data_IF_621468303689
#
_entry.id   IF_621468303689
#
_cell.length_a   1.000
_cell.length_b   1.000
_cell.length_c   1.000
_cell.angle_alpha   90.00
_cell.angle_beta   90.00
_cell.angle_gamma   90.00
#
_symmetry.space_group_name_H-M   'P 1'
#
loop_
_entity.id
_entity.type
_entity.pdbx_description
1 polymer ?
#
# COMPACT_ATOMS: atom_id res chain seq x y z
N UNK A 1 6.76 -23.55 27.31
CA UNK A 1 5.84 -22.60 26.33
C UNK A 1 4.48 -22.45 26.11
N UNK A 2 3.80 -21.19 26.16
CA UNK A 2 2.47 -20.79 25.34
C UNK A 2 2.53 -20.74 24.50
N UNK A 3 1.22 -20.96 23.64
CA UNK A 3 1.45 -19.63 22.58
C UNK A 3 1.58 -18.84 22.14
N UNK A 4 1.01 -18.16 23.48
CA UNK A 4 1.24 -16.78 23.49
C UNK A 4 2.89 -15.89 23.93
N UNK A 5 3.25 -17.07 23.84
CA UNK A 5 4.87 -16.87 24.57
C UNK A 5 5.71 -16.88 23.23
N UNK A 6 5.10 -17.96 22.60
CA UNK A 6 5.41 -18.37 21.31
C UNK A 6 5.41 -16.97 19.56
N UNK A 7 4.18 -16.77 20.06
CA UNK A 7 3.53 -15.55 18.85
C UNK A 7 4.29 -14.18 19.50
N UNK A 8 4.78 -14.28 20.74
CA UNK A 8 5.86 -12.77 21.19
C UNK A 8 7.51 -12.93 20.32
N UNK A 9 7.69 -14.33 21.03
CA UNK A 9 9.06 -14.43 19.93
C UNK A 9 9.35 -14.57 18.62
N UNK A 10 8.14 -14.95 17.94
CA UNK A 10 8.07 -14.84 16.44
C UNK A 10 7.43 -13.37 16.06
N UNK A 11 7.27 -12.47 16.34
CA UNK A 11 6.53 -11.58 16.16
C UNK A 11 5.10 -11.69 15.28
N UNK A 12 4.19 -12.68 15.75
CA UNK A 12 2.80 -13.23 15.17
C UNK A 12 1.83 -11.92 16.14
N UNK A 13 1.50 -10.67 15.78
CA UNK A 13 0.85 -10.07 16.40
C UNK A 13 -0.41 -10.54 16.01
N UNK A 14 -0.76 -10.74 15.00
CA UNK A 14 -2.43 -11.03 14.45
C UNK A 14 -3.01 -12.28 14.95
N UNK A 15 -1.94 -13.46 15.30
CA UNK A 15 -2.37 -14.78 15.92
C UNK A 15 -2.22 -14.62 17.42
N UNK A 16 -1.55 -13.82 17.74
CA UNK A 16 -1.77 -13.96 19.17
C UNK A 16 -3.12 -12.62 19.38
N UNK A 17 -3.24 -12.02 19.09
CA UNK A 17 -5.04 -11.34 19.11
C UNK A 17 -5.69 -12.61 19.02
N UNK A 18 -5.74 -12.80 17.54
CA UNK A 18 -7.34 -13.89 16.81
C UNK A 18 -7.26 -14.94 17.26
N UNK A 19 -6.13 -15.97 17.39
CA UNK A 19 -6.02 -17.50 17.66
C UNK A 19 -7.21 -18.52 18.37
N UNK A 20 -7.86 -17.58 19.30
CA UNK A 20 -8.84 -18.42 19.95
C UNK A 20 -9.73 -18.01 19.20
N UNK A 21 -10.42 -16.99 18.35
CA UNK A 21 -11.58 -16.86 17.23
C UNK A 21 -11.48 -17.50 16.58
N UNK A 22 -10.50 -18.05 15.65
CA UNK A 22 -10.21 -18.68 14.70
C UNK A 22 -10.42 -20.25 15.07
N UNK A 23 -9.94 -20.71 16.48
CA UNK A 23 -10.12 -22.31 17.19
C UNK A 23 -11.58 -22.22 16.96
N UNK A 24 -12.51 -21.15 17.62
CA UNK A 24 -14.17 -21.27 17.87
C UNK A 24 -14.61 -21.41 16.23
N UNK A 25 -14.07 -20.45 15.44
CA UNK A 25 -14.67 -20.71 13.84
C UNK A 25 -14.27 -21.79 13.12
N UNK A 26 -13.19 -22.59 13.66
CA UNK A 26 -12.84 -23.92 13.22
C UNK A 26 -13.99 -25.48 13.12
N UNK A 27 -13.93 -24.79 14.94
CA UNK A 27 -15.16 -25.84 15.29
C UNK A 27 -16.02 -26.03 14.85
N UNK A 28 -16.58 -24.58 14.65
CA UNK A 28 -18.21 -24.91 14.01
C UNK A 28 -18.23 -25.27 12.76
N UNK A 29 -16.87 -24.56 12.01
CA UNK A 29 -17.34 -24.91 10.49
C UNK A 29 -17.02 -26.39 10.27
N UNK A 30 -16.11 -27.17 11.22
CA UNK A 30 -15.66 -28.45 10.91
C UNK A 30 -14.84 -28.20 9.42
N UNK A 31 -13.84 -26.76 10.07
CA UNK A 31 -12.65 -26.87 9.11
C UNK A 31 -11.86 -27.96 9.39
N UNK A 32 -11.08 -28.49 8.08
CA UNK A 32 -10.02 -29.29 8.34
C UNK A 32 -8.41 -28.45 9.08
N UNK A 33 -7.99 -29.26 9.66
CA UNK A 33 -6.55 -28.27 10.26
C UNK A 33 -5.67 -27.82 9.11
N UNK A 34 -5.71 -27.80 8.54
CA UNK A 34 -4.98 -27.07 6.81
C UNK A 34 -5.20 -26.32 6.48
N UNK A 35 -6.68 -26.16 6.59
CA UNK A 35 -7.70 -24.77 6.32
C UNK A 35 -7.53 -23.83 7.53
N UNK A 36 -7.90 -24.44 8.87
CA UNK A 36 -7.91 -23.62 10.10
C UNK A 36 -6.02 -22.65 9.98
N UNK A 37 -5.26 -23.56 9.91
CA UNK A 37 -3.78 -23.07 9.69
C UNK A 37 -3.56 -22.02 8.62
N UNK A 38 -4.03 -21.82 7.33
CA UNK A 38 -3.65 -21.28 6.37
C UNK A 38 -4.85 -19.99 6.69
N UNK A 39 -5.92 -20.03 7.47
CA UNK A 39 -7.11 -19.10 7.54
C UNK A 39 -6.35 -17.93 8.35
N UNK A 40 -5.37 -18.90 9.41
CA UNK A 40 -4.96 -17.66 10.80
C UNK A 40 -3.47 -17.33 9.83
N UNK A 41 -3.01 -18.01 9.50
CA UNK A 41 -1.84 -17.19 8.91
C UNK A 41 -2.01 -16.33 7.78
N UNK A 42 -3.17 -16.29 6.84
CA UNK A 42 -3.81 -15.31 5.98
C UNK A 42 -3.50 -13.96 6.89
N UNK A 43 -4.22 -14.06 7.59
CA UNK A 43 -4.47 -13.37 8.53
C UNK A 43 -3.47 -12.42 9.50
N UNK A 44 -2.27 -13.08 9.73
CA UNK A 44 -0.80 -12.12 10.08
C UNK A 44 -0.35 -11.70 8.52
N UNK A 45 0.35 -12.32 7.49
CA UNK A 45 0.20 -12.19 6.33
C UNK A 45 -0.08 -10.43 5.92
N UNK A 46 -1.89 -10.88 6.37
CA UNK A 46 -2.78 -9.66 5.75
C UNK A 46 -2.21 -8.40 6.48
N UNK A 47 -2.62 -8.88 8.12
CA UNK A 47 -2.24 -7.47 8.98
C UNK A 47 -0.09 -7.25 8.97
N UNK A 48 0.42 -7.89 8.70
CA UNK A 48 1.52 -7.41 8.39
C UNK A 48 2.30 -6.37 7.15
N UNK A 49 1.55 -7.02 5.84
CA UNK A 49 1.19 -6.55 5.07
C UNK A 49 0.53 -4.73 5.00
N UNK A 50 -0.55 -4.83 5.41
CA UNK A 50 -0.96 -3.65 5.76
C UNK A 50 -0.48 -2.37 7.04
N UNK A 51 0.17 -3.05 7.79
CA UNK A 51 1.10 -2.42 8.73
C UNK A 51 2.39 -2.02 8.30
N UNK A 52 2.87 -2.71 6.98
CA UNK A 52 4.44 -2.22 6.01
C UNK A 52 3.38 -1.05 5.02
N UNK A 53 2.58 -1.02 4.34
CA UNK A 53 1.83 -0.17 3.90
C UNK A 53 1.93 1.38 4.46
N UNK A 54 1.01 1.01 5.39
CA UNK A 54 0.66 2.28 6.86
C UNK A 54 2.02 2.93 6.89
N UNK A 55 3.23 2.39 7.15
CA UNK A 55 4.77 2.98 7.78
C UNK A 55 4.88 3.25 6.44
N UNK A 56 5.55 3.11 5.27
CA UNK A 56 5.60 3.51 3.89
C UNK A 56 4.97 4.50 3.70
N UNK A 57 3.59 4.69 3.66
CA UNK A 57 2.49 5.95 3.38
C UNK A 57 3.32 7.08 4.40
N UNK A 58 3.16 6.77 5.71
CA UNK A 58 3.89 7.74 6.67
C UNK A 58 5.48 8.52 5.76
N UNK A 59 5.96 7.37 6.05
CA UNK A 59 7.23 8.30 5.61
C UNK A 59 7.75 8.34 4.39
N UNK A 60 6.17 8.00 3.55
CA UNK A 60 6.78 8.68 1.88
C UNK A 60 6.33 10.95 1.87
N UNK A 61 6.07 10.82 3.50
CA UNK A 61 5.78 12.98 3.43
C UNK A 61 4.84 13.36 2.31
N UNK A 62 3.60 12.58 1.68
CA UNK A 62 2.42 13.12 1.32
C UNK A 62 2.11 14.50 1.66
N UNK A 63 1.82 15.82 1.14
CA UNK A 63 1.17 16.92 1.39
C UNK A 63 -0.27 16.51 2.52
N UNK A 64 -0.87 15.59 1.43
CA UNK A 64 -2.26 15.08 1.77
C UNK A 64 -1.92 14.00 1.25
N UNK A 65 -3.16 13.11 1.32
CA UNK A 65 -3.61 11.52 1.36
C UNK A 65 -4.25 11.91 0.03
N UNK A 66 -3.79 10.88 -0.83
CA UNK A 66 -5.15 10.70 -2.08
C UNK A 66 -4.53 9.45 -2.96
N UNK A 67 -5.71 8.65 -3.23
CA UNK A 67 -5.56 7.20 -3.81
C UNK A 67 -5.81 7.19 -5.48
N UNK A 68 -5.25 6.68 -6.11
CA UNK A 68 -5.29 7.15 -7.58
C UNK A 68 -7.02 6.55 -7.92
N UNK A 69 -7.05 6.00 -7.63
CA UNK A 69 -9.12 6.12 -8.23
C UNK A 69 -9.77 6.99 -7.62
N UNK A 70 -9.36 8.00 -6.64
CA UNK A 70 -9.94 9.37 -6.61
C UNK A 70 -9.37 10.42 -7.37
N UNK A 71 -8.14 10.42 -8.22
CA UNK A 71 -8.09 11.11 -9.07
C UNK A 71 -8.92 11.06 -10.42
N UNK A 72 -9.75 12.59 -10.44
CA UNK A 72 -11.04 12.49 -11.24
C UNK A 72 -10.29 12.95 -12.70
N UNK A 73 -10.39 12.10 -13.63
CA UNK A 73 -9.90 12.47 -15.11
C UNK A 73 -10.84 13.10 -16.18
N UNK A 74 -11.87 13.43 -15.70
CA UNK A 74 -13.39 13.72 -16.87
C UNK A 74 -12.58 15.01 -17.10
N UNK A 75 -11.92 16.27 -16.92
CA UNK A 75 -12.01 17.34 -17.68
C UNK A 75 -9.94 17.41 -18.22
N UNK A 76 -9.79 15.54 -18.42
CA UNK A 76 -8.01 15.43 -19.49
C UNK A 76 -8.94 15.30 -20.56
N UNK A 77 -7.98 15.72 -21.35
CA UNK A 77 -7.75 14.77 -22.96
C UNK A 77 -7.57 13.34 -22.80
N UNK A 78 -8.33 12.82 -24.05
CA UNK A 78 -8.15 11.69 -24.34
C UNK A 78 -6.88 10.59 -24.12
N UNK A 79 -6.15 10.95 -24.74
CA UNK A 79 -4.66 11.02 -24.48
C UNK A 79 -3.66 10.86 -23.43
N UNK A 80 -3.51 11.86 -22.82
CA UNK A 80 -3.64 12.38 -21.41
C UNK A 80 -4.07 10.77 -20.65
N UNK A 81 -5.71 10.42 -20.57
CA UNK A 81 -5.98 9.66 -19.47
C UNK A 81 -5.28 8.21 -20.09
N UNK A 82 -5.32 8.18 -21.55
CA UNK A 82 -4.44 6.33 -21.79
C UNK A 82 -3.39 6.72 -21.02
N UNK A 83 -2.56 7.77 -21.72
CA UNK A 83 -1.16 8.09 -20.54
C UNK A 83 -1.07 7.46 -19.23
N UNK A 84 -2.00 8.08 -18.48
CA UNK A 84 -2.35 8.00 -17.18
C UNK A 84 -2.93 6.19 -17.14
N UNK A 85 -3.12 5.29 -17.57
CA UNK A 85 -3.13 4.32 -17.64
C UNK A 85 -2.15 3.28 -17.90
N UNK A 86 -1.54 3.62 -18.29
CA UNK A 86 0.00 3.29 -18.70
C UNK A 86 0.66 3.52 -17.44
N UNK A 87 0.60 4.71 -16.75
CA UNK A 87 1.42 4.98 -15.31
C UNK A 87 0.58 4.22 -14.56
N UNK A 88 -0.12 3.72 -14.36
CA UNK A 88 -0.94 3.17 -13.20
C UNK A 88 -0.32 1.52 -13.02
N UNK A 89 0.72 0.91 -13.98
CA UNK A 89 1.59 -0.03 -14.14
C UNK A 89 2.66 0.26 -12.73
N UNK A 90 2.70 1.24 -13.00
CA UNK A 90 3.92 1.25 -12.15
C UNK A 90 5.38 0.95 -12.89
N UNK A 91 4.86 0.56 -14.47
CA UNK A 91 5.86 -0.11 -15.15
C UNK A 91 7.36 0.72 -15.01
N UNK A 92 6.78 2.04 -15.36
CA UNK A 92 8.21 3.08 -15.26
C UNK A 92 8.83 2.99 -14.24
N UNK A 93 8.61 2.37 -13.28
CA UNK A 93 9.63 2.76 -12.26
C UNK A 93 10.88 1.23 -12.36
N UNK A 94 10.16 0.03 -12.68
CA UNK A 94 10.73 -0.99 -13.40
C UNK A 94 12.05 -0.90 -14.37
N UNK A 95 11.63 0.22 -15.23
CA UNK A 95 12.25 0.45 -16.04
C UNK A 95 13.16 1.40 -15.89
N UNK A 96 13.13 2.28 -14.92
CA UNK A 96 13.63 3.41 -14.73
C UNK A 96 13.81 4.55 -15.18
N UNK A 97 12.65 4.93 -15.59
CA UNK A 97 12.11 5.63 -16.35
C UNK A 97 11.53 6.97 -15.77
N UNK A 98 11.87 8.28 -16.58
CA UNK A 98 11.29 9.25 -15.41
C UNK A 98 10.07 9.79 -15.59
N UNK A 99 9.19 10.36 -15.04
CA UNK A 99 7.56 11.06 -15.46
C UNK A 99 8.12 12.76 -15.44
N UNK A 100 7.86 13.26 -16.56
CA UNK A 100 7.74 14.74 -15.80
C UNK A 100 6.43 15.23 -16.39
N UNK A 101 5.63 15.97 -15.38
CA UNK A 101 4.59 16.46 -15.46
C UNK A 101 4.34 17.99 -15.86
N UNK A 102 3.85 18.14 -17.21
CA UNK A 102 4.45 19.88 -17.51
C UNK A 102 3.01 20.08 -17.61
N UNK A 103 2.41 21.37 -17.34
CA UNK A 103 1.29 21.83 -17.44
C UNK A 103 0.75 23.30 -16.54
N UNK A 104 -0.50 23.55 -16.64
CA UNK A 104 -0.54 25.20 -15.96
C UNK A 104 -0.69 24.64 -14.92
N UNK A 105 -0.80 26.04 -13.72
CA UNK A 105 -1.45 25.76 -12.23
C UNK A 105 -2.18 25.05 -12.25
N UNK A 106 -2.56 24.26 -11.67
CA UNK A 106 -4.61 23.76 -11.08
C UNK A 106 -4.92 22.25 -12.10
N UNK A 107 -3.84 22.03 -12.99
CA UNK A 107 -4.28 20.84 -13.79
C UNK A 107 -4.20 19.39 -12.76
N UNK A 108 -3.80 19.56 -11.93
CA UNK A 108 -3.98 18.10 -10.94
C UNK A 108 -2.71 17.28 -11.11
N UNK A 109 -1.71 17.98 -11.71
CA UNK A 109 0.06 17.43 -11.69
C UNK A 109 0.07 16.83 -10.47
N UNK A 110 0.39 17.96 -9.50
CA UNK A 110 0.53 17.13 -7.68
C UNK A 110 -0.11 16.27 -7.56
N UNK A 111 -1.36 16.04 -7.91
CA UNK A 111 -2.81 15.01 -7.61
C UNK A 111 -2.00 14.06 -7.95
N UNK A 112 -1.74 13.96 -9.34
CA UNK A 112 -1.26 12.86 -9.98
C UNK A 112 -0.31 12.22 -9.52
N UNK A 113 0.73 12.81 -9.15
CA UNK A 113 2.15 12.29 -8.72
C UNK A 113 1.95 11.89 -7.28
N UNK A 114 0.87 12.23 -6.00
CA UNK A 114 0.54 11.77 -4.93
C UNK A 114 -0.09 10.70 -5.70
N UNK A 115 -1.08 10.14 -6.09
CA UNK A 115 -1.66 9.62 -6.39
C UNK A 115 -0.71 8.17 -6.58
N UNK A 116 -0.35 8.54 -7.96
CA UNK A 116 1.11 7.40 -8.43
C UNK A 116 2.05 7.14 -7.56
N UNK A 117 2.33 8.07 -6.75
CA UNK A 117 2.89 7.60 -5.28
C UNK A 117 2.15 6.89 -4.02
N UNK A 118 1.08 6.63 -3.99
CA UNK A 118 0.54 6.23 -3.04
C UNK A 118 -0.19 5.02 -3.66
N UNK A 119 -0.29 4.66 -4.84
CA UNK A 119 -0.23 3.30 -5.65
C UNK A 119 1.15 2.15 -5.32
N UNK A 120 2.04 3.20 -6.02
CA UNK A 120 3.10 2.71 -5.53
C UNK A 120 3.90 2.26 -3.95
N UNK A 121 3.22 2.60 -3.01
CA UNK A 121 3.50 2.52 -2.35
C UNK A 121 2.71 1.09 -1.16
N UNK A 122 1.20 1.09 -2.25
CA UNK A 122 0.31 -0.38 -1.94
C UNK A 122 0.93 -1.24 -2.52
N UNK A 123 1.64 -1.18 -3.71
CA UNK A 123 1.98 -2.04 -4.49
C UNK A 123 3.77 -2.55 -3.54
N UNK A 124 4.09 -1.91 -2.31
CA UNK A 124 5.35 -2.10 -1.55
C UNK A 124 6.67 -1.29 -1.94
N UNK A 125 6.70 -0.56 -2.60
CA UNK A 125 7.47 0.22 -3.31
C UNK A 125 7.93 1.91 -1.83
N UNK A 126 8.77 2.10 -1.47
CA UNK A 126 9.00 2.86 -0.90
C UNK A 126 9.28 4.01 -1.96
N UNK A 127 8.52 5.55 -1.04
CA UNK A 127 8.78 6.84 -2.27
C UNK A 127 8.75 7.71 -1.05
N UNK A 128 9.26 9.29 -1.81
CA UNK A 128 9.30 10.17 -1.08
C UNK A 128 9.00 11.53 -1.70
N UNK A 129 8.08 12.32 -1.13
CA UNK A 129 7.39 13.62 -1.94
C UNK A 129 8.18 14.50 -0.98
N UNK A 130 9.10 15.10 -2.02
CA UNK A 130 9.87 16.59 -1.38
C UNK A 130 9.59 18.02 -2.39
N UNK A 131 9.29 18.92 -1.98
CA UNK A 131 9.92 19.83 -2.75
C UNK A 131 11.06 20.03 -3.39
N UNK A 132 11.13 20.98 -4.21
CA UNK A 132 12.37 21.13 -4.61
C UNK A 132 13.16 22.22 -3.62
N UNK A 133 12.90 22.97 -3.27
CA UNK A 133 13.50 23.78 -1.99
C UNK A 133 13.97 22.87 -0.87
N UNK A 134 13.10 21.78 -0.61
CA UNK A 134 13.47 21.24 0.73
C UNK A 134 14.49 19.88 0.19
N UNK A 135 14.74 19.88 -1.25
CA UNK A 135 15.87 18.65 -1.73
C UNK A 135 16.92 19.22 -1.75
N UNK A 136 17.40 20.82 -1.62
CA UNK A 136 18.67 20.91 -1.80
C UNK A 136 18.84 21.45 -0.74
N UNK A 137 18.73 21.41 0.52
CA UNK A 137 18.70 21.77 1.75
C UNK A 137 18.85 20.45 2.69
N UNK A 138 18.54 19.01 2.22
CA UNK A 138 19.05 17.88 2.54
C UNK A 138 20.38 17.16 2.30
#
# INVERSE_FOLDING_TARGET
MTIIEDTKYLHLSYIREHYLEHCQEAALKEQSYEEFLKDLLQGECFQRRQNGIMKRMRSAHFPYQMILNDFRRDHLKVEVRQIIKELETLEFIEEKKNIILIGNPGTGKTALSIALGSKAVEEGRSVLFISIPSLLIE
#
